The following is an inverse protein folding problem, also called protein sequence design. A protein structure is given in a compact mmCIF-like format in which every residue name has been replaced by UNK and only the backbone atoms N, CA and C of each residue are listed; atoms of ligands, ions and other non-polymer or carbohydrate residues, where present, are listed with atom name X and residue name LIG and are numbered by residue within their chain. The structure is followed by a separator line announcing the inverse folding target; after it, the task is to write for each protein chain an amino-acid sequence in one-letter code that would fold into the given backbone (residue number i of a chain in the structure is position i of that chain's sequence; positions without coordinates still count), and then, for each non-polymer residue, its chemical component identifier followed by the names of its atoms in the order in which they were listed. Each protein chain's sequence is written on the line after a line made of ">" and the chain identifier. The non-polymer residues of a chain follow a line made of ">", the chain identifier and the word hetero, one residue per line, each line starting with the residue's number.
data_IF_381776121631
#
_entry.id   IF_381776121631
#
_cell.length_a   1.000
_cell.length_b   1.000
_cell.length_c   1.000
_cell.angle_alpha   90.00
_cell.angle_beta   90.00
_cell.angle_gamma   90.00
#
_symmetry.space_group_name_H-M   'P 1'
#
loop_
_entity.id
_entity.type
_entity.pdbx_description
1 polymer ?
#
# COMPACT_ATOMS: atom_id res chain seq x y z
N UNK A 1 -4.96 -10.48 2.27
CA UNK A 1 -4.33 -11.06 2.77
C UNK A 1 -3.23 -10.09 3.39
N UNK A 2 -2.10 -10.94 4.10
CA UNK A 2 -1.58 -10.42 5.00
C UNK A 2 -0.28 -10.63 5.23
N UNK A 3 0.78 -10.04 4.83
CA UNK A 3 2.35 -10.20 4.38
C UNK A 3 3.07 -9.81 5.31
N UNK A 4 3.78 -10.55 6.39
CA UNK A 4 4.55 -9.82 7.36
C UNK A 4 6.08 -9.99 7.11
N UNK A 5 6.68 -8.68 7.37
CA UNK A 5 8.43 -8.81 6.56
C UNK A 5 8.82 -8.07 8.26
N UNK A 6 9.38 -9.07 9.07
CA UNK A 6 10.01 -9.25 10.45
C UNK A 6 11.73 -8.76 9.92
N UNK A 7 12.50 -7.95 10.40
CA UNK A 7 14.25 -7.76 10.36
C UNK A 7 14.46 -8.26 11.80
N UNK A 8 16.09 -7.94 11.94
CA UNK A 8 16.24 -8.98 13.71
C UNK A 8 16.92 -7.18 14.08
N UNK A 9 16.71 -6.17 13.75
CA UNK A 9 16.13 -5.02 14.82
C UNK A 9 16.04 -4.56 15.35
N UNK A 10 16.36 -3.73 16.49
CA UNK A 10 15.80 -2.80 17.45
C UNK A 10 14.42 -2.53 17.26
N UNK A 11 13.72 -2.30 16.30
CA UNK A 11 12.24 -1.94 16.18
C UNK A 11 12.88 -0.13 15.80
N UNK A 12 11.77 0.70 15.92
CA UNK A 12 11.59 2.13 15.44
C UNK A 12 11.22 2.73 16.50
N UNK A 13 12.18 3.82 17.13
CA UNK A 13 11.64 4.66 18.31
C UNK A 13 10.31 5.20 17.97
N UNK A 14 9.33 5.55 19.32
CA UNK A 14 7.87 6.34 19.04
C UNK A 14 8.46 7.74 18.26
N UNK A 15 9.15 8.22 18.58
CA UNK A 15 9.12 9.80 17.86
C UNK A 15 9.29 9.84 16.60
N UNK A 16 9.75 8.57 15.96
CA UNK A 16 10.23 8.38 14.50
C UNK A 16 9.18 7.76 13.49
N UNK A 17 8.32 6.67 14.31
CA UNK A 17 7.13 6.37 13.93
C UNK A 17 6.05 6.80 12.40
N UNK A 18 5.74 8.21 13.51
CA UNK A 18 4.82 8.64 12.56
C UNK A 18 5.58 9.72 11.25
N UNK A 19 6.59 9.62 10.71
CA UNK A 19 7.73 10.16 9.96
C UNK A 19 8.14 9.13 9.09
N UNK A 20 7.92 7.56 9.52
CA UNK A 20 8.92 6.83 8.65
C UNK A 20 8.15 6.57 7.34
N UNK A 21 6.81 6.71 6.81
CA UNK A 21 6.17 6.92 5.52
C UNK A 21 6.44 8.22 4.84
N UNK A 22 7.42 9.55 5.23
CA UNK A 22 7.19 10.49 4.70
C UNK A 22 8.21 10.88 3.62
N UNK A 23 8.16 11.00 2.73
CA UNK A 23 9.11 11.16 1.59
C UNK A 23 10.51 12.11 2.18
N UNK A 24 11.30 11.25 2.14
CA UNK A 24 12.71 12.28 2.10
C UNK A 24 13.19 11.57 3.73
N UNK A 25 12.26 11.64 4.59
CA UNK A 25 12.89 11.28 6.32
C UNK A 25 13.84 10.15 6.14
N UNK A 26 15.01 10.25 7.04
CA UNK A 26 15.75 9.60 7.18
C UNK A 26 16.42 9.57 8.57
N UNK A 27 16.70 8.53 8.75
CA UNK A 27 17.76 8.53 10.23
C UNK A 27 19.19 8.67 9.74
N UNK A 28 19.64 7.98 8.63
CA UNK A 28 20.59 7.83 8.14
C UNK A 28 21.13 8.92 8.23
N UNK A 29 22.61 8.90 7.95
CA UNK A 29 23.79 10.06 7.53
C UNK A 29 23.12 10.91 6.69
N UNK A 30 23.63 12.03 6.29
CA UNK A 30 23.99 12.66 5.23
C UNK A 30 24.72 11.73 3.78
N UNK A 31 23.58 11.76 2.62
CA UNK A 31 23.88 11.08 1.34
C UNK A 31 24.31 9.55 1.45
N UNK A 32 23.40 8.81 2.78
CA UNK A 32 23.22 7.55 2.81
C UNK A 32 21.94 7.02 2.72
N UNK A 33 21.14 7.57 2.42
CA UNK A 33 19.91 7.31 2.01
C UNK A 33 18.94 8.31 1.36
N UNK A 34 18.11 8.29 0.47
CA UNK A 34 17.06 9.31 -0.21
C UNK A 34 16.07 9.47 0.48
N UNK A 35 15.82 8.31 1.33
CA UNK A 35 14.65 8.10 2.49
C UNK A 35 13.13 8.14 1.69
N UNK A 36 13.29 7.59 0.52
CA UNK A 36 11.95 7.07 -0.27
C UNK A 36 11.64 5.60 -0.48
N UNK A 37 12.15 5.22 0.07
CA UNK A 37 11.92 3.44 0.09
C UNK A 37 10.10 3.53 0.92
N UNK A 38 9.86 3.73 2.07
CA UNK A 38 8.82 3.62 2.68
C UNK A 38 7.83 4.38 1.96
N UNK A 39 7.70 5.46 2.05
CA UNK A 39 6.67 6.27 1.19
C UNK A 39 6.60 5.84 -0.31
N UNK A 40 7.46 5.08 -1.16
CA UNK A 40 7.24 4.77 -2.67
C UNK A 40 6.37 3.50 -1.78
N UNK A 41 6.69 2.67 -0.88
CA UNK A 41 6.06 1.04 -0.84
C UNK A 41 4.60 1.28 -0.15
N UNK A 42 4.10 2.47 0.76
CA UNK A 42 3.25 2.65 1.10
C UNK A 42 1.79 3.26 -0.15
N UNK A 43 2.66 4.26 -0.48
CA UNK A 43 1.83 4.77 -1.34
C UNK A 43 1.54 3.33 -3.14
N UNK A 44 2.05 2.00 -3.41
CA UNK A 44 2.13 1.34 -4.21
C UNK A 44 0.77 0.85 -3.52
N UNK A 45 0.89 0.04 -1.92
CA UNK A 45 0.16 -0.29 -1.44
C UNK A 45 -1.00 0.35 -1.26
N UNK A 46 -1.31 1.55 -1.62
CA UNK A 46 -2.48 2.01 -1.38
C UNK A 46 -3.40 2.23 -2.95
N UNK A 47 -2.02 1.99 -4.02
CA UNK A 47 -2.83 2.20 -5.36
C UNK A 47 -3.70 0.76 -5.87
N UNK A 48 -2.89 -0.10 -4.85
CA UNK A 48 -3.78 -1.64 -4.90
C UNK A 48 -5.26 -1.89 -4.33
N UNK A 49 -5.47 -0.80 -3.17
CA UNK A 49 -6.53 -0.85 -2.91
C UNK A 49 -6.66 -1.60 -1.53
N UNK A 50 -4.98 -1.94 -1.28
CA UNK A 50 -4.31 -2.36 0.04
C UNK A 50 -3.30 -1.40 1.23
N UNK A 51 -2.87 -1.58 1.85
CA UNK A 51 -2.17 -0.95 3.17
C UNK A 51 -0.73 -1.76 3.37
N UNK A 52 0.41 -0.76 4.04
CA UNK A 52 1.51 -0.85 4.62
C UNK A 52 1.79 -0.12 5.82
N UNK A 53 1.83 -0.97 6.74
CA UNK A 53 1.75 -0.39 8.65
C UNK A 53 3.19 -0.80 9.04
N UNK A 54 3.57 -0.10 10.22
CA UNK A 54 4.51 -0.75 11.06
C UNK A 54 3.83 -1.88 12.44
N UNK A 55 4.43 -2.42 12.52
CA UNK A 55 3.78 -3.21 13.64
C UNK A 55 4.27 -2.76 14.91
N UNK A 56 3.69 -2.34 15.36
CA UNK A 56 3.94 -1.97 16.95
C UNK A 56 4.47 -2.95 18.28
N UNK A 57 3.44 -3.88 18.16
CA UNK A 57 3.07 -4.95 18.82
C UNK A 57 4.30 -5.68 18.51
N UNK A 58 5.32 -5.71 17.68
CA UNK A 58 6.61 -6.53 17.33
C UNK A 58 7.70 -6.33 18.24
N UNK A 59 8.71 -6.97 18.36
CA UNK A 59 10.01 -6.90 19.48
C UNK A 59 10.76 -6.55 18.36
N UNK A 60 11.03 -6.60 17.42
CA UNK A 60 11.43 -6.17 16.16
C UNK A 60 11.18 -5.51 15.22
N UNK A 61 11.63 -4.89 14.89
CA UNK A 61 11.44 -4.08 13.26
C UNK A 61 10.36 -4.80 12.46
N UNK A 62 8.89 -4.97 12.52
CA UNK A 62 8.05 -5.57 12.05
C UNK A 62 7.21 -4.40 10.80
N UNK A 63 6.82 -4.86 9.51
CA UNK A 63 6.33 -4.27 8.61
C UNK A 63 4.74 -5.64 8.35
N UNK A 64 4.11 -4.73 7.92
CA UNK A 64 2.63 -5.85 7.79
C UNK A 64 2.09 -5.24 6.30
N UNK A 65 1.90 -6.03 5.17
CA UNK A 65 1.65 -5.48 3.84
C UNK A 65 -0.06 -6.02 4.26
N UNK A 66 -1.52 -5.49 3.90
CA UNK A 66 -2.53 -5.98 3.99
C UNK A 66 -2.87 -5.47 2.15
N UNK A 67 -3.10 -7.02 1.41
CA UNK A 67 -3.93 -6.28 0.35
C UNK A 67 -5.35 -7.30 0.24
N UNK A 68 -6.29 -6.80 -0.68
CA UNK A 68 -7.35 -7.86 -0.72
C UNK A 68 -7.54 -9.08 -1.45
N UNK A 69 -8.03 -9.76 -1.23
CA UNK A 69 -7.98 -10.82 -1.61
C UNK A 69 -8.38 -11.45 -3.31
N UNK A 70 -9.57 -10.83 -3.63
CA UNK A 70 -9.85 -10.55 -4.79
C UNK A 70 -10.32 -9.29 -5.20
N UNK A 71 -9.93 -8.79 -6.40
CA UNK A 71 -10.35 -7.02 -6.67
C UNK A 71 -11.18 -7.75 -7.59
N UNK A 72 -12.75 -7.21 -7.48
CA UNK A 72 -13.82 -6.92 -8.31
C UNK A 72 -13.15 -6.35 -9.81
N UNK A 73 -13.37 -7.32 -10.83
CA UNK A 73 -13.35 -6.53 -11.68
C UNK A 73 -14.15 -5.74 -12.39
N UNK A 74 -13.54 -4.03 -12.38
CA UNK A 74 -14.51 -3.14 -13.14
C UNK A 74 -14.85 -3.41 -14.34
N UNK A 75 -14.58 -4.10 -15.13
CA UNK A 75 -14.61 -4.79 -16.69
C UNK A 75 -15.96 -5.99 -16.60
N UNK A 76 -16.72 -6.19 -15.39
CA UNK A 76 -17.81 -6.98 -15.86
C UNK A 76 -18.47 -5.91 -16.56
N UNK A 77 -18.86 -6.07 -18.18
CA UNK A 77 -20.12 -5.72 -18.85
C UNK A 77 -21.53 -6.02 -18.54
N UNK A 78 -21.96 -4.90 -17.80
CA UNK A 78 -23.50 -5.09 -17.45
C UNK A 78 -24.21 -4.91 -18.99
N UNK A 79 -24.39 -6.48 -19.17
CA UNK A 79 -25.43 -6.59 -20.17
C UNK A 79 -27.01 -6.44 -20.16
N UNK A 80 -27.72 -4.67 -20.24
CA UNK A 80 -28.98 -4.60 -19.48
C UNK A 80 -29.66 -5.19 -21.11
N UNK A 81 -30.74 -6.29 -20.90
CA UNK A 81 -31.84 -6.92 -21.36
C UNK A 81 -32.66 -5.29 -21.54
N UNK A 82 -32.47 -4.40 -22.34
CA UNK A 82 -33.55 -4.05 -22.94
C UNK A 82 -33.81 -4.11 -24.14
N UNK A 83 -35.31 -4.38 -24.69
CA UNK A 83 -35.49 -4.26 -26.18
C UNK A 83 -35.00 -4.48 -27.51
N UNK A 84 -33.37 -5.39 -27.35
CA UNK A 84 -32.79 -6.26 -28.20
C UNK A 84 -31.75 -5.16 -28.99
N UNK A 85 -31.47 -4.10 -28.34
CA UNK A 85 -30.25 -3.11 -28.79
C UNK A 85 -29.22 -3.30 -27.43
N UNK A 86 -28.49 -4.12 -27.84
CA UNK A 86 -27.05 -3.72 -27.05
C UNK A 86 -25.90 -2.73 -27.30
N UNK A 87 -26.16 -2.04 -26.05
CA UNK A 87 -25.92 -0.26 -26.39
C UNK A 87 -24.67 -0.56 -25.31
N UNK A 88 -23.23 -0.33 -25.82
CA UNK A 88 -22.10 -0.48 -25.07
C UNK A 88 -21.64 0.76 -24.32
N UNK A 89 -22.16 1.25 -23.04
CA UNK A 89 -21.75 2.78 -22.31
C UNK A 89 -20.22 2.25 -22.11
N UNK A 90 -19.56 3.20 -22.81
CA UNK A 90 -18.01 3.42 -22.22
C UNK A 90 -17.57 4.67 -21.40
N UNK A 91 -16.85 4.66 -20.53
CA UNK A 91 -16.34 5.21 -18.99
C UNK A 91 -16.08 6.30 -19.67
N UNK A 92 -16.13 7.34 -18.59
CA UNK A 92 -15.57 9.17 -18.56
C UNK A 92 -14.34 9.14 -18.54
N UNK A 93 -13.59 9.86 -19.51
CA UNK A 93 -11.94 9.92 -19.06
C UNK A 93 -11.49 10.71 -17.86
#
# INVERSE_FOLDING_TARGET
>A
HNIVVTDSGLGIDQKVQEKIFQPFFTTKSFGKGTGLGLGISKNLMQNQDGDLFYNQNSLNTSFIIQLPLFKENENELVVEENSGVYEFSKYKI
#
